data_IF_660876439919
#
_entry.id   IF_660876439919
#
_cell.length_a   1.000
_cell.length_b   1.000
_cell.length_c   1.000
_cell.angle_alpha   90.00
_cell.angle_beta   90.00
_cell.angle_gamma   90.00
#
_symmetry.space_group_name_H-M   'P 1'
#
loop_
_entity.id
_entity.type
_entity.pdbx_description
1 polymer ?
#
# COMPACT_ATOMS: atom_id res chain seq x y z
N UNK A 1 -20.83 0.36 4.40
CA UNK A 1 -20.84 1.45 4.13
C UNK A 1 -21.08 1.49 1.87
N UNK A 2 -22.04 1.68 1.72
CA UNK A 2 -22.65 1.73 0.07
C UNK A 2 -22.82 2.77 -0.28
N UNK A 3 -22.45 3.09 -1.54
CA UNK A 3 -22.41 4.62 -2.22
C UNK A 3 -22.85 4.59 -3.57
N UNK A 4 -24.07 4.78 -3.69
CA UNK A 4 -24.48 4.94 -5.34
C UNK A 4 -24.48 6.15 -5.99
N UNK A 5 -23.95 6.36 -7.07
CA UNK A 5 -23.92 7.27 -7.57
C UNK A 5 -24.69 7.51 -9.48
N UNK A 6 -25.70 8.14 -9.46
CA UNK A 6 -26.99 8.57 -10.59
C UNK A 6 -26.16 9.83 -11.52
N UNK A 7 -25.34 9.78 -13.01
CA UNK A 7 -25.24 10.69 -13.65
C UNK A 7 -26.26 11.40 -14.46
N UNK A 8 -26.41 12.66 -14.43
CA UNK A 8 -27.79 13.10 -15.57
C UNK A 8 -27.30 14.21 -16.38
N UNK A 9 -28.28 14.37 -17.07
CA UNK A 9 -28.14 15.59 -17.93
C UNK A 9 -28.01 17.14 -17.05
N UNK A 10 -28.89 17.12 -15.47
CA UNK A 10 -29.05 18.04 -14.99
C UNK A 10 -28.07 17.93 -13.90
N UNK A 11 -26.79 16.71 -13.90
CA UNK A 11 -25.84 16.89 -12.99
C UNK A 11 -25.38 15.44 -12.10
N UNK A 12 -25.15 15.59 -11.01
CA UNK A 12 -24.69 14.14 -10.66
C UNK A 12 -25.39 14.24 -9.05
N UNK A 13 -25.66 13.08 -8.68
CA UNK A 13 -26.36 12.62 -7.40
C UNK A 13 -26.16 11.71 -6.67
N UNK A 14 -25.25 11.83 -5.62
CA UNK A 14 -24.54 10.03 -4.66
C UNK A 14 -25.53 10.40 -3.26
N UNK A 15 -25.57 9.05 -3.32
CA UNK A 15 -26.65 8.34 -2.18
C UNK A 15 -25.33 7.61 -1.42
N UNK A 16 -25.14 7.75 -0.20
CA UNK A 16 -24.08 7.27 0.95
C UNK A 16 -25.20 6.50 2.43
N UNK A 17 -25.10 5.39 2.28
CA UNK A 17 -25.73 4.41 3.34
C UNK A 17 -24.87 3.73 3.95
N UNK A 18 -24.70 3.78 5.15
CA UNK A 18 -24.14 2.96 6.67
C UNK A 18 -24.80 2.25 7.29
N UNK A 19 -24.77 0.96 7.86
CA UNK A 19 -25.38 -0.16 8.43
C UNK A 19 -25.50 0.55 9.44
N UNK A 20 -24.77 1.30 10.21
CA UNK A 20 -24.64 1.72 11.86
C UNK A 20 -23.66 2.65 12.03
N UNK A 21 -23.76 3.33 13.36
CA UNK A 21 -22.62 4.72 13.70
C UNK A 21 -23.36 5.77 13.00
N UNK A 22 -22.56 7.03 13.88
CA UNK A 22 -23.00 8.31 13.26
C UNK A 22 -22.93 8.99 11.85
N UNK A 23 -23.68 9.64 10.74
CA UNK A 23 -22.73 10.13 10.04
C UNK A 23 -22.15 11.66 9.92
N UNK A 24 -20.70 11.70 9.53
CA UNK A 24 -20.44 12.81 9.83
C UNK A 24 -19.57 13.30 8.35
N UNK A 25 -20.25 14.30 7.86
CA UNK A 25 -20.12 14.49 6.95
C UNK A 25 -18.75 16.23 6.64
N UNK A 26 -17.73 15.96 5.85
CA UNK A 26 -17.60 17.05 5.41
C UNK A 26 -17.41 17.62 4.02
N UNK A 27 -17.82 19.11 3.52
CA UNK A 27 -18.11 19.38 2.27
C UNK A 27 -16.89 19.92 2.42
N UNK A 28 -16.17 19.85 0.81
CA UNK A 28 -14.73 20.66 0.88
C UNK A 28 -15.10 21.24 -1.05
N UNK A 29 -15.22 22.35 -0.92
CA UNK A 29 -15.72 23.07 -2.25
C UNK A 29 -15.08 23.94 -2.81
N UNK A 30 -13.49 23.26 -3.04
CA UNK A 30 -12.40 23.60 -4.02
C UNK A 30 -12.52 25.28 -3.83
N UNK A 31 -12.27 26.03 -5.00
CA UNK A 31 -12.72 26.04 -6.17
C UNK A 31 -12.16 24.90 -7.10
N UNK A 32 -10.31 24.48 -6.72
CA UNK A 32 -9.60 23.33 -7.33
C UNK A 32 -9.61 22.70 -7.10
N UNK A 33 -9.54 21.28 -7.67
CA UNK A 33 -9.28 20.24 -7.48
C UNK A 33 -8.22 20.29 -6.13
N UNK A 34 -6.82 20.88 -6.72
CA UNK A 34 -5.79 20.90 -5.31
C UNK A 34 -6.57 21.52 -4.23
N UNK A 35 -7.06 22.46 -4.30
CA UNK A 35 -7.63 22.90 -3.25
C UNK A 35 -8.34 21.88 -2.01
N UNK A 36 -9.04 21.29 -3.31
CA UNK A 36 -9.93 20.35 -2.06
C UNK A 36 -9.35 19.43 -1.44
N UNK A 37 -8.16 18.80 -1.98
CA UNK A 37 -6.82 18.07 -1.94
C UNK A 37 -6.17 18.69 -0.58
N UNK A 38 -5.88 19.53 -0.33
CA UNK A 38 -5.32 20.31 0.55
C UNK A 38 -6.26 20.78 1.99
N UNK A 39 -7.33 20.94 1.48
CA UNK A 39 -8.38 20.74 2.62
C UNK A 39 -8.78 19.76 2.98
N UNK A 40 -8.74 18.42 2.70
CA UNK A 40 -9.02 17.34 2.72
C UNK A 40 -7.48 17.02 3.36
N UNK A 41 -6.20 17.33 3.36
CA UNK A 41 -5.42 17.05 4.17
C UNK A 41 -5.08 17.78 5.70
N UNK A 42 -5.69 18.88 6.04
CA UNK A 42 -6.13 19.90 6.92
C UNK A 42 -6.89 19.35 7.67
N UNK A 43 -8.08 18.26 7.21
CA UNK A 43 -8.51 17.09 8.38
C UNK A 43 -7.81 16.29 8.52
N UNK A 44 -7.04 15.65 7.60
CA UNK A 44 -6.44 14.05 7.81
C UNK A 44 -5.03 14.02 7.91
N UNK A 45 -4.70 15.22 7.82
CA UNK A 45 -3.12 15.13 7.71
C UNK A 45 -2.73 14.62 6.48
N UNK A 46 -1.14 14.79 5.87
CA UNK A 46 -0.67 14.87 5.18
C UNK A 46 0.16 13.19 5.26
N UNK A 47 -0.02 12.92 3.84
CA UNK A 47 1.16 11.49 3.58
C UNK A 47 2.33 11.40 4.13
N UNK A 48 2.94 10.33 4.86
CA UNK A 48 3.54 9.95 5.45
C UNK A 48 4.93 9.99 4.62
N UNK A 49 6.03 10.91 4.99
CA UNK A 49 7.74 11.03 4.04
C UNK A 49 7.67 9.58 4.15
N UNK A 50 7.81 8.75 3.01
CA UNK A 50 8.88 7.44 2.56
C UNK A 50 10.65 7.61 3.02
N UNK A 51 10.51 6.54 3.43
CA UNK A 51 12.08 6.52 3.54
C UNK A 51 12.85 6.38 2.10
N UNK A 52 14.31 7.03 1.90
CA UNK A 52 14.47 6.73 1.01
C UNK A 52 14.42 5.53 0.16
N UNK A 53 15.12 4.14 0.84
CA UNK A 53 15.00 2.85 0.46
C UNK A 53 13.61 2.37 -0.10
N UNK A 54 12.66 3.46 0.35
CA UNK A 54 10.85 2.69 0.22
C UNK A 54 10.40 3.36 -0.93
N UNK A 55 11.00 4.15 -1.84
CA UNK A 55 10.62 4.85 -3.28
C UNK A 55 11.28 3.96 -4.24
N UNK A 56 12.23 3.19 -3.75
CA UNK A 56 13.39 2.60 -4.50
C UNK A 56 12.62 1.10 -5.57
N UNK A 57 13.35 0.11 -6.21
CA UNK A 57 12.55 -0.87 -6.88
C UNK A 57 12.71 -2.43 -5.76
N UNK A 58 11.55 -2.35 -5.92
CA UNK A 58 11.01 -3.61 -4.68
C UNK A 58 10.90 -5.02 -5.28
N UNK A 59 11.64 -6.15 -4.99
CA UNK A 59 11.56 -7.45 -5.71
C UNK A 59 10.48 -8.42 -4.79
N UNK A 60 9.54 -9.10 -4.97
CA UNK A 60 8.70 -9.37 -4.44
C UNK A 60 8.32 -10.95 -4.72
N UNK A 61 7.99 -11.76 -4.30
CA UNK A 61 7.27 -13.23 -5.02
C UNK A 61 6.94 -14.27 -3.66
N UNK A 62 5.85 -15.23 -4.07
CA UNK A 62 5.61 -15.98 -3.13
C UNK A 62 5.96 -16.72 -3.84
N UNK A 63 6.94 -17.83 -2.85
CA UNK A 63 7.76 -17.51 -2.16
C UNK A 63 9.24 -17.26 -2.48
N UNK A 64 10.18 -17.02 -2.10
CA UNK A 64 11.27 -17.31 -1.82
C UNK A 64 11.76 -18.60 -1.02
N UNK A 65 12.72 -19.44 -1.25
CA UNK A 65 12.12 -20.83 -0.58
C UNK A 65 12.96 -20.97 1.13
N UNK A 66 14.00 -20.17 0.64
CA UNK A 66 15.10 -20.59 1.88
C UNK A 66 16.01 -19.24 1.51
N UNK A 67 17.36 -19.44 2.14
CA UNK A 67 18.34 -17.66 2.21
C UNK A 67 18.48 -17.58 1.03
N UNK A 68 19.24 -19.56 0.50
CA UNK A 68 19.71 -19.49 -0.59
C UNK A 68 19.05 -18.93 -1.99
N UNK A 69 17.78 -18.62 -2.11
CA UNK A 69 16.97 -18.35 -3.11
C UNK A 69 17.02 -16.96 -3.14
N UNK A 70 17.02 -16.46 -1.74
CA UNK A 70 16.89 -14.81 -1.75
C UNK A 70 18.75 -14.30 -2.14
N UNK A 71 19.54 -14.96 -1.86
CA UNK A 71 21.06 -14.52 -2.42
C UNK A 71 21.03 -14.94 -3.62
N UNK A 72 20.51 -15.84 -4.37
CA UNK A 72 20.59 -16.21 -5.83
C UNK A 72 19.76 -14.88 -6.02
N UNK A 73 18.86 -14.42 -6.00
CA UNK A 73 18.26 -13.46 -6.65
C UNK A 73 18.83 -11.87 -6.35
N UNK A 74 19.58 -11.56 -4.90
CA UNK A 74 20.12 -11.10 -5.28
C UNK A 74 21.36 -10.17 -5.94
N UNK A 75 22.24 -11.86 -6.09
CA UNK A 75 23.22 -11.58 -6.94
C UNK A 75 23.02 -11.36 -8.52
N UNK A 76 21.82 -11.93 -8.95
CA UNK A 76 21.13 -11.71 -10.00
C UNK A 76 20.82 -10.36 -10.32
N UNK A 77 20.40 -9.62 -9.47
CA UNK A 77 20.53 -8.24 -9.69
C UNK A 77 21.54 -7.74 -10.04
N UNK A 78 23.01 -7.61 -9.18
CA UNK A 78 24.01 -7.18 -9.63
C UNK A 78 24.40 -7.86 -10.77
N UNK A 79 24.36 -9.28 -11.49
CA UNK A 79 25.26 -9.48 -12.46
C UNK A 79 24.30 -9.31 -13.54
N UNK A 80 23.20 -8.44 -13.29
CA UNK A 80 22.84 -7.59 -14.71
C UNK A 80 22.40 -6.17 -14.62
N UNK A 81 23.64 -5.97 -13.75
CA UNK A 81 23.51 -4.48 -13.40
C UNK A 81 21.99 -3.88 -13.47
N UNK A 82 20.97 -4.47 -12.45
CA UNK A 82 19.61 -4.01 -12.31
C UNK A 82 19.62 -3.69 -10.92
N UNK A 83 19.38 -1.91 -10.83
CA UNK A 83 19.65 -1.54 -9.42
C UNK A 83 17.80 -1.93 -8.71
N UNK A 84 18.09 -2.40 -7.29
CA UNK A 84 17.06 -2.86 -6.37
C UNK A 84 17.82 -2.14 -4.93
N UNK A 85 16.28 -1.86 -4.10
CA UNK A 85 16.50 -1.28 -2.80
C UNK A 85 16.27 -2.65 -1.56
N UNK A 86 14.78 -3.24 -1.91
CA UNK A 86 14.13 -4.20 -1.00
C UNK A 86 13.90 -5.97 -1.92
N UNK A 87 14.06 -6.85 -1.38
CA UNK A 87 13.95 -8.09 -1.50
C UNK A 87 12.64 -8.50 -0.17
N UNK A 88 11.20 -8.76 -0.81
CA UNK A 88 10.00 -9.08 0.14
C UNK A 88 10.01 -10.46 0.27
N UNK A 89 9.95 -11.15 1.77
CA UNK A 89 9.80 -12.17 2.25
C UNK A 89 8.40 -12.27 2.88
N UNK A 90 7.56 -13.42 2.03
CA UNK A 90 5.95 -13.82 1.76
C UNK A 90 5.61 -14.70 3.55
N UNK A 91 4.53 -14.78 3.47
CA UNK A 91 4.19 -15.64 5.01
C UNK A 91 5.12 -16.89 5.10
N UNK A 92 5.37 -17.49 3.67
CA UNK A 92 5.71 -18.85 4.37
C UNK A 92 7.81 -18.99 4.80
N UNK A 93 7.99 -17.79 4.95
CA UNK A 93 9.37 -17.23 5.46
C UNK A 93 9.45 -17.29 6.96
N UNK A 94 8.07 -17.46 7.50
CA UNK A 94 7.87 -17.74 9.15
C UNK A 94 7.74 -19.37 9.05
N UNK A 95 8.22 -19.63 10.46
CA UNK A 95 7.94 -20.48 10.89
C UNK A 95 6.21 -21.31 11.41
N UNK A 96 5.84 -21.96 10.34
CA UNK A 96 4.40 -22.18 10.28
C UNK A 96 3.42 -20.92 10.58
N UNK A 97 3.79 -20.19 9.65
CA UNK A 97 3.00 -18.99 9.53
C UNK A 97 2.72 -18.29 11.23
N UNK A 98 3.51 -18.45 11.83
CA UNK A 98 3.78 -18.10 13.64
C UNK A 98 4.27 -16.73 12.77
N UNK A 99 4.15 -15.22 13.21
CA UNK A 99 4.32 -14.22 12.99
C UNK A 99 5.07 -13.68 13.92
N UNK A 100 6.49 -13.30 13.76
CA UNK A 100 7.34 -12.55 14.06
C UNK A 100 8.96 -14.13 14.51
N UNK A 101 8.57 -15.18 14.21
CA UNK A 101 9.26 -16.46 14.56
C UNK A 101 10.15 -16.51 12.48
N UNK A 102 10.74 -16.42 12.29
CA UNK A 102 11.58 -16.68 11.20
C UNK A 102 11.50 -18.60 11.22
N UNK A 103 11.36 -19.39 9.71
CA UNK A 103 12.06 -20.42 9.98
C UNK A 103 13.97 -21.05 10.23
N UNK A 104 13.37 -21.48 11.46
CA UNK A 104 15.01 -21.92 11.82
C UNK A 104 15.13 -23.22 10.84
N UNK A 105 15.56 -22.90 9.60
CA UNK A 105 16.16 -24.16 8.48
C UNK A 105 17.48 -24.01 9.53
N UNK A 106 18.38 -25.20 9.51
CA UNK A 106 19.23 -25.28 9.94
C UNK A 106 20.81 -24.94 9.13
N UNK A 107 21.63 -24.54 9.79
CA UNK A 107 23.24 -24.96 8.85
C UNK A 107 23.19 -26.17 8.33
#
# INVERSE_FOLDING_TARGET
MFVDVEASSSGTSTQWVAEGGVVDLFLLPGPAPADVTRQYAELTGTTAMPQMFAIGYHQCRWNYKDEADVHAVDAGFDDHAIPYDVIWLDIEHTNGKRRWLGKETGC
#
